data_IF_559345791786
#
_entry.id   IF_559345791786
#
_cell.length_a   1.000
_cell.length_b   1.000
_cell.length_c   1.000
_cell.angle_alpha   90.00
_cell.angle_beta   90.00
_cell.angle_gamma   90.00
#
_symmetry.space_group_name_H-M   'P 1'
#
loop_
_entity.id
_entity.type
_entity.pdbx_description
1 polymer ?
#
# COMPACT_ATOMS: atom_id res chain seq x y z
N UNK A 1 -9.91 20.91 -34.36
CA UNK A 1 -10.25 19.58 -33.38
C UNK A 1 -8.81 19.47 -32.89
N UNK A 2 -8.93 20.04 -31.54
CA UNK A 2 -7.72 19.61 -30.47
C UNK A 2 -7.83 18.02 -30.17
N UNK A 3 -6.90 17.63 -30.66
CA UNK A 3 -6.06 16.15 -30.46
C UNK A 3 -6.18 16.38 -28.68
N UNK A 4 -7.29 15.50 -28.06
CA UNK A 4 -6.92 15.63 -26.49
C UNK A 4 -6.22 14.27 -26.46
N UNK A 5 -4.82 14.32 -26.62
CA UNK A 5 -3.44 13.74 -25.83
C UNK A 5 -4.23 12.56 -24.85
N UNK A 6 -4.39 11.53 -25.00
CA UNK A 6 -5.46 10.79 -23.66
C UNK A 6 -4.17 10.72 -22.25
N UNK A 7 -4.66 11.08 -21.71
CA UNK A 7 -3.51 11.02 -20.49
C UNK A 7 -3.36 9.77 -20.12
N UNK A 8 -2.43 9.32 -20.24
CA UNK A 8 -2.08 7.41 -19.31
C UNK A 8 -2.34 7.83 -17.98
N UNK A 9 -2.95 7.07 -17.19
CA UNK A 9 -3.41 6.38 -16.32
C UNK A 9 -3.11 4.92 -15.74
N UNK A 10 -2.33 4.90 -14.71
CA UNK A 10 -1.96 3.67 -14.00
C UNK A 10 -3.09 3.25 -13.13
N UNK A 11 -4.47 2.91 -12.76
CA UNK A 11 -4.71 2.53 -11.52
C UNK A 11 -4.58 1.46 -11.23
N UNK A 12 -3.96 1.28 -9.49
CA UNK A 12 -3.34 0.22 -8.64
C UNK A 12 -4.10 0.20 -7.33
N UNK A 13 -4.01 -1.08 -6.84
CA UNK A 13 -4.33 -1.12 -5.26
C UNK A 13 -2.56 -0.68 -4.42
N UNK A 14 -2.18 0.16 -3.58
CA UNK A 14 -1.30 0.23 -2.87
C UNK A 14 -0.93 -0.32 -1.64
N UNK A 15 -2.39 -0.56 -1.01
CA UNK A 15 -2.00 -0.78 0.58
C UNK A 15 -3.47 -1.89 0.74
N UNK A 16 -3.67 -3.15 1.37
CA UNK A 16 -4.71 -3.66 1.63
C UNK A 16 -4.50 -4.00 3.41
N UNK A 17 -4.75 -3.74 4.12
CA UNK A 17 -5.48 -4.41 5.18
C UNK A 17 -6.64 -4.92 5.91
N UNK A 18 -6.83 -5.86 6.68
CA UNK A 18 -7.83 -6.50 7.11
C UNK A 18 -8.17 -7.00 8.61
N UNK A 19 -9.09 -7.52 9.62
CA UNK A 19 -8.62 -8.01 10.55
C UNK A 19 -9.89 -8.69 10.16
N UNK A 20 -9.64 -10.47 10.61
CA UNK A 20 -10.12 -11.42 10.04
C UNK A 20 -9.74 -12.37 11.67
N UNK A 21 -10.88 -13.03 12.08
CA UNK A 21 -11.04 -14.35 13.11
C UNK A 21 -10.11 -15.54 11.98
N UNK A 22 -9.14 -16.12 12.57
CA UNK A 22 -8.71 -17.55 12.65
C UNK A 22 -9.97 -18.45 13.32
N UNK A 23 -9.54 -19.82 12.90
CA UNK A 23 -10.45 -21.10 13.41
C UNK A 23 -9.80 -21.11 14.86
N UNK A 24 -10.92 -21.45 15.63
CA UNK A 24 -10.25 -21.54 17.29
C UNK A 24 -9.71 -22.92 17.65
N UNK A 25 -10.21 -24.04 16.81
CA UNK A 25 -9.70 -25.10 17.39
C UNK A 25 -8.66 -26.04 16.24
N UNK A 26 -8.43 -24.79 15.48
CA UNK A 26 -7.08 -25.83 14.24
C UNK A 26 -6.71 -23.91 13.77
N UNK A 27 -5.98 -23.39 14.82
CA UNK A 27 -5.06 -21.98 15.02
C UNK A 27 -3.93 -22.09 13.74
N UNK A 28 -3.95 -21.55 12.67
CA UNK A 28 -3.21 -21.64 11.54
C UNK A 28 -1.54 -20.56 12.01
N UNK A 29 -0.51 -20.86 12.92
CA UNK A 29 0.39 -20.19 13.32
C UNK A 29 1.69 -20.36 12.42
N UNK A 30 2.49 -19.73 13.00
CA UNK A 30 3.98 -20.05 12.24
C UNK A 30 4.37 -21.18 11.66
N UNK A 31 4.30 -22.06 12.57
CA UNK A 31 4.47 -23.34 12.35
C UNK A 31 3.43 -24.38 11.26
N UNK A 32 2.29 -24.11 11.84
CA UNK A 32 1.42 -24.42 10.81
C UNK A 32 1.77 -24.01 9.14
N UNK A 33 1.86 -23.05 9.07
CA UNK A 33 2.55 -22.56 7.47
C UNK A 33 4.81 -23.20 7.31
N UNK A 34 4.50 -23.28 8.73
CA UNK A 34 6.49 -23.47 8.40
C UNK A 34 6.15 -24.84 7.54
N UNK A 35 5.45 -26.22 8.46
CA UNK A 35 5.58 -27.31 7.88
C UNK A 35 4.95 -27.35 6.33
N UNK A 36 3.85 -26.86 6.12
CA UNK A 36 3.39 -26.47 4.54
C UNK A 36 4.39 -26.01 3.23
N UNK A 37 5.54 -25.76 4.30
CA UNK A 37 6.61 -25.14 3.14
C UNK A 37 6.28 -23.30 2.79
N UNK A 38 5.00 -22.83 3.22
CA UNK A 38 4.79 -21.55 3.10
C UNK A 38 5.48 -20.21 3.67
N UNK A 39 6.12 -20.57 4.79
CA UNK A 39 6.65 -19.22 5.29
C UNK A 39 7.68 -18.73 4.35
N UNK A 40 7.37 -17.33 4.03
CA UNK A 40 8.89 -16.40 3.70
C UNK A 40 9.45 -16.04 4.70
N UNK A 41 9.34 -15.04 5.83
CA UNK A 41 9.94 -14.77 6.53
C UNK A 41 9.24 -14.52 7.72
N UNK A 42 9.38 -14.77 9.22
CA UNK A 42 9.27 -14.30 10.56
C UNK A 42 9.82 -13.36 10.94
N UNK A 43 8.82 -12.62 12.09
CA UNK A 43 9.74 -11.94 13.28
C UNK A 43 9.81 -13.19 14.45
N UNK A 44 11.02 -12.39 15.00
CA UNK A 44 11.25 -13.33 16.37
C UNK A 44 10.62 -12.94 17.70
N UNK A 45 10.34 -11.58 17.51
CA UNK A 45 9.49 -10.60 18.43
C UNK A 45 8.41 -9.99 17.76
N UNK A 46 7.20 -10.74 17.27
CA UNK A 46 6.13 -10.08 16.92
C UNK A 46 6.13 -8.01 16.59
N UNK A 47 4.73 -7.81 17.12
CA UNK A 47 4.78 -6.31 16.91
C UNK A 47 4.24 -5.65 18.48
N UNK A 48 4.07 -4.68 18.46
CA UNK A 48 3.46 -3.79 20.09
C UNK A 48 2.05 -4.32 20.29
N UNK A 49 1.55 -4.63 19.26
CA UNK A 49 0.19 -5.65 19.35
C UNK A 49 -0.16 -6.78 19.29
N UNK A 50 0.72 -7.87 18.76
CA UNK A 50 0.36 -8.95 18.24
C UNK A 50 1.56 -9.69 18.60
N UNK A 51 1.88 -11.21 19.16
CA UNK A 51 2.70 -11.90 19.70
C UNK A 51 3.38 -12.15 17.98
N UNK A 52 2.77 -12.63 17.27
CA UNK A 52 3.56 -13.41 16.25
C UNK A 52 3.43 -12.86 15.06
N UNK A 53 4.23 -12.89 14.19
CA UNK A 53 3.85 -11.96 12.68
C UNK A 53 5.20 -12.54 11.46
N UNK A 54 4.16 -13.09 10.64
CA UNK A 54 5.32 -14.23 9.33
C UNK A 54 4.44 -13.67 8.55
N UNK A 55 5.24 -13.97 6.78
CA UNK A 55 4.72 -13.59 5.77
C UNK A 55 4.44 -15.13 4.87
N UNK A 56 3.38 -15.11 4.31
CA UNK A 56 3.23 -16.43 3.96
C UNK A 56 3.12 -16.34 2.45
N UNK A 57 3.89 -17.04 1.85
CA UNK A 57 3.63 -17.35 -0.08
C UNK A 57 2.28 -17.26 -0.78
N UNK A 58 2.33 -17.12 -2.02
CA UNK A 58 1.61 -17.59 -2.45
C UNK A 58 1.30 -18.74 -3.39
N UNK A 59 0.77 -19.01 -4.01
CA UNK A 59 0.63 -20.57 -4.91
C UNK A 59 1.81 -20.77 -5.89
N UNK A 60 2.17 -19.31 -6.52
CA UNK A 60 3.40 -19.22 -7.16
C UNK A 60 4.87 -19.37 -6.49
N UNK A 61 4.40 -19.03 -5.24
CA UNK A 61 5.67 -19.46 -4.28
C UNK A 61 6.26 -18.36 -3.72
N UNK A 62 5.68 -16.52 -4.20
CA UNK A 62 5.98 -15.52 -4.26
C UNK A 62 5.57 -14.63 -2.45
N UNK A 63 6.44 -13.68 -1.98
CA UNK A 63 5.48 -13.40 -0.90
C UNK A 63 4.49 -12.19 -1.32
N UNK A 64 3.16 -12.87 -0.10
CA UNK A 64 1.69 -12.92 -0.34
C UNK A 64 1.18 -11.89 0.81
N UNK A 65 1.34 -12.89 1.63
CA UNK A 65 -0.01 -11.77 2.89
C UNK A 65 0.98 -11.92 4.14
N UNK A 66 1.10 -11.02 4.91
CA UNK A 66 1.72 -10.53 6.20
C UNK A 66 0.89 -11.09 7.12
N UNK A 67 1.12 -11.83 8.20
CA UNK A 67 0.16 -12.38 8.95
C UNK A 67 0.52 -11.89 10.40
N UNK A 68 -0.77 -11.45 11.35
CA UNK A 68 -0.34 -10.54 12.65
C UNK A 68 -0.85 -11.10 13.62
N UNK A 69 -0.76 -11.64 14.45
CA UNK A 69 -1.67 -13.19 15.28
C UNK A 69 -1.53 -13.13 16.65
N UNK A 70 -2.51 -13.70 17.78
CA UNK A 70 -1.92 -13.68 19.13
C UNK A 70 -1.79 -12.30 19.36
N UNK A 71 -3.13 -11.50 19.59
CA UNK A 71 -2.78 -10.22 20.54
C UNK A 71 -2.48 -9.85 21.61
N UNK A 72 -1.50 -9.10 22.44
CA UNK A 72 -1.34 -9.31 23.46
C UNK A 72 -2.41 -8.75 24.57
N UNK A 73 -3.35 -7.62 24.43
CA UNK A 73 -4.73 -7.44 25.28
C UNK A 73 -5.62 -8.12 24.19
N UNK A 74 -6.37 -9.15 25.18
CA UNK A 74 -7.55 -9.26 24.81
C UNK A 74 -8.48 -8.91 26.17
N UNK A 75 -9.21 -8.45 26.08
CA UNK A 75 -9.76 -7.52 26.88
C UNK A 75 -11.18 -6.70 27.00
N UNK A 76 -11.72 -6.89 27.97
CA UNK A 76 -13.04 -5.85 28.40
C UNK A 76 -13.05 -5.02 27.66
N UNK A 77 -12.04 -4.05 26.80
CA UNK A 77 -12.21 -3.25 26.38
C UNK A 77 -12.40 -3.47 24.32
N UNK A 78 -12.51 -4.54 24.65
CA UNK A 78 -13.20 -5.08 23.04
C UNK A 78 -11.81 -4.85 21.78
N UNK A 79 -10.93 -4.30 22.41
CA UNK A 79 -10.17 -4.08 20.95
C UNK A 79 -10.10 -5.75 20.10
N UNK A 80 -9.38 -6.82 21.22
CA UNK A 80 -8.96 -8.17 20.25
C UNK A 80 -10.25 -8.88 21.07
N UNK A 81 -10.35 -9.98 20.13
CA UNK A 81 -10.17 -11.55 20.45
C UNK A 81 -9.12 -12.43 20.75
N UNK A 82 -9.02 -13.41 21.17
CA UNK A 82 -8.24 -14.43 21.41
C UNK A 82 -7.66 -14.97 19.61
N UNK A 83 -8.64 -14.87 18.85
CA UNK A 83 -8.47 -15.55 17.89
C UNK A 83 -8.47 -14.53 16.45
N UNK A 84 -8.32 -13.16 17.01
CA UNK A 84 -7.89 -11.98 15.53
C UNK A 84 -6.83 -12.06 14.74
N UNK A 85 -7.02 -11.84 14.04
CA UNK A 85 -5.92 -11.32 13.33
C UNK A 85 -5.98 -10.57 12.23
N UNK A 86 -4.66 -9.32 12.25
CA UNK A 86 -4.53 -8.58 11.08
C UNK A 86 -3.81 -9.46 9.90
N UNK A 87 -4.55 -9.04 8.79
CA UNK A 87 -3.78 -9.24 7.75
C UNK A 87 -3.39 -8.12 6.82
N UNK A 88 -2.10 -8.34 6.35
CA UNK A 88 -1.81 -7.11 5.23
C UNK A 88 -1.53 -7.63 4.46
N UNK A 89 -1.82 -7.29 2.51
CA UNK A 89 -1.25 -8.04 1.70
C UNK A 89 -0.13 -7.42 1.48
N UNK A 90 1.40 -7.78 1.01
CA UNK A 90 2.61 -7.23 0.74
C UNK A 90 2.52 -6.59 -0.60
N UNK A 91 2.85 -5.38 -0.52
CA UNK A 91 3.28 -4.29 -1.89
C UNK A 91 3.40 -4.69 -3.00
N UNK A 92 3.99 -5.61 -3.57
CA UNK A 92 4.42 -6.68 -4.74
C UNK A 92 2.72 -7.02 -5.13
N UNK A 93 2.50 -7.89 -4.50
CA UNK A 93 1.26 -8.47 -4.17
C UNK A 93 -0.28 -7.63 -4.09
N UNK A 94 -0.32 -6.28 -4.00
CA UNK A 94 -1.17 -5.44 -4.13
C UNK A 94 -1.81 -5.27 -5.74
N UNK A 95 -0.38 -5.31 -6.43
CA UNK A 95 -0.20 -4.91 -8.15
C UNK A 95 -0.28 -6.11 -8.83
N UNK A 96 -1.15 -7.78 -8.00
CA UNK A 96 -1.65 -8.18 -9.02
C UNK A 96 -2.90 -8.33 -10.01
N UNK A 97 -3.46 -8.46 -10.89
CA UNK A 97 -4.27 -8.17 -11.18
C UNK A 97 -5.83 -9.06 -10.74
N UNK A 98 -5.37 -10.15 -10.04
CA UNK A 98 -6.82 -10.91 -8.97
C UNK A 98 -6.08 -10.27 -7.76
N UNK A 99 -5.23 -9.50 -6.91
CA UNK A 99 -4.90 -9.65 -5.65
C UNK A 99 -6.34 -9.70 -5.11
N UNK A 100 -7.34 -9.02 -5.19
CA UNK A 100 -8.37 -9.09 -4.37
C UNK A 100 -9.21 -10.71 -4.11
N UNK A 101 -9.11 -11.21 -5.15
CA UNK A 101 -9.39 -12.70 -5.59
C UNK A 101 -8.91 -13.57 -4.53
N UNK A 102 -7.45 -13.50 -4.80
CA UNK A 102 -6.14 -14.45 -4.20
C UNK A 102 -5.89 -14.16 -2.46
N UNK A 103 -7.09 -13.04 -2.15
CA UNK A 103 -7.15 -12.63 -0.82
C UNK A 103 -8.31 -13.05 -0.15
N UNK A 104 -9.42 -13.29 -1.03
CA UNK A 104 -10.21 -14.23 -1.06
C UNK A 104 -9.97 -15.59 -0.48
N UNK A 105 -9.87 -15.63 -1.54
CA UNK A 105 -8.87 -17.45 -1.95
C UNK A 105 -8.24 -18.32 -0.66
N UNK A 106 -7.33 -17.03 -0.17
CA UNK A 106 -6.83 -17.37 1.12
C UNK A 106 -7.65 -17.05 2.39
N UNK A 107 -8.59 -16.72 2.38
CA UNK A 107 -9.07 -16.36 3.74
C UNK A 107 -10.08 -17.68 3.60
N UNK A 108 -11.08 -18.22 2.45
CA UNK A 108 -11.56 -19.47 2.39
C UNK A 108 -10.74 -20.74 2.55
N UNK A 109 -9.11 -20.95 1.97
CA UNK A 109 -8.76 -21.77 2.54
C UNK A 109 -8.43 -22.51 3.29
N UNK A 110 -7.93 -20.94 4.07
CA UNK A 110 -7.80 -21.32 5.74
C UNK A 110 -8.80 -20.92 6.57
N UNK A 111 -9.72 -20.88 5.89
CA UNK A 111 -10.75 -20.92 7.00
C UNK A 111 -10.93 -19.46 7.98
N UNK A 112 -10.26 -18.36 7.52
CA UNK A 112 -10.50 -17.07 8.12
C UNK A 112 -11.92 -16.52 8.14
N UNK A 113 -12.45 -15.91 9.03
CA UNK A 113 -13.90 -15.41 8.59
C UNK A 113 -13.53 -13.90 8.74
N UNK A 114 -13.27 -12.90 7.58
CA UNK A 114 -13.59 -11.49 7.05
C UNK A 114 -14.28 -11.10 8.77
N UNK A 115 -13.38 -10.05 9.48
CA UNK A 115 -14.39 -9.51 10.23
C UNK A 115 -14.39 -7.86 9.57
N UNK A 116 -13.47 -6.72 9.38
CA UNK A 116 -13.56 -5.81 8.17
C UNK A 116 -12.44 -5.78 7.56
N UNK A 117 -12.36 -4.44 7.20
CA UNK A 117 -11.31 -4.02 6.03
C UNK A 117 -10.64 -2.26 7.24
N UNK A 118 -9.64 -2.51 7.14
CA UNK A 118 -8.80 -1.55 8.37
C UNK A 118 -8.52 -0.73 7.47
N UNK A 119 -7.64 -0.64 6.42
CA UNK A 119 -6.98 0.15 5.47
C UNK A 119 -6.85 -0.73 3.97
N UNK A 120 -7.08 0.28 3.09
CA UNK A 120 -7.35 0.28 1.25
C UNK A 120 -6.69 1.54 0.52
N UNK A 121 -5.73 1.40 0.36
CA UNK A 121 -5.21 2.69 -0.69
C UNK A 121 -5.18 2.46 -2.11
N UNK A 122 -5.89 2.77 -2.59
CA UNK A 122 -5.89 2.88 -4.34
C UNK A 122 -4.85 4.13 -4.68
N UNK A 123 -3.80 3.90 -5.53
CA UNK A 123 -3.00 4.74 -6.05
C UNK A 123 -3.11 5.21 -7.58
N UNK A 124 -3.14 6.27 -8.15
CA UNK A 124 -3.51 6.33 -9.89
C UNK A 124 -2.26 7.22 -9.96
N UNK A 125 -1.08 6.31 -10.86
CA UNK A 125 -0.08 6.86 -11.07
C UNK A 125 -0.26 7.78 -12.77
N UNK A 126 0.53 8.63 -13.09
CA UNK A 126 -0.18 9.68 -13.89
C UNK A 126 1.46 9.95 -14.60
N UNK A 127 1.79 9.97 -15.84
CA UNK A 127 3.34 10.23 -16.60
C UNK A 127 3.42 12.09 -16.61
N UNK A 128 2.53 12.77 -16.73
CA UNK A 128 2.23 14.09 -17.09
C UNK A 128 0.88 14.86 -15.94
N UNK A 129 0.78 15.53 -16.40
CA UNK A 129 -0.36 16.31 -15.75
C UNK A 129 -0.46 17.35 -17.37
N UNK A 130 -1.53 18.08 -17.07
CA UNK A 130 -2.32 18.76 -18.33
C UNK A 130 -1.35 20.44 -17.83
N UNK A 131 -1.10 20.88 -19.22
CA UNK A 131 -0.01 21.89 -19.98
C UNK A 131 1.27 21.05 -19.83
N UNK A 132 1.89 20.05 -19.31
CA UNK A 132 2.99 19.44 -19.33
C UNK A 132 4.04 19.80 -17.83
N UNK A 133 3.01 20.27 -16.89
CA UNK A 133 3.70 20.74 -15.64
C UNK A 133 4.03 19.14 -15.20
N UNK A 134 5.76 19.45 -14.67
CA UNK A 134 6.05 18.47 -13.73
C UNK A 134 5.92 18.13 -12.51
N UNK A 135 5.87 17.09 -11.82
CA UNK A 135 5.30 16.88 -10.44
C UNK A 135 5.29 18.20 -9.27
N UNK A 136 6.79 18.58 -9.15
CA UNK A 136 7.30 19.37 -8.27
C UNK A 136 6.44 20.77 -8.58
N UNK A 137 6.41 21.55 -10.12
CA UNK A 137 5.77 22.71 -10.26
C UNK A 137 4.47 22.43 -10.13
N UNK A 138 3.09 21.24 -10.49
CA UNK A 138 2.38 20.99 -10.09
C UNK A 138 1.59 21.46 -8.16
N UNK A 139 2.77 20.50 -7.45
CA UNK A 139 2.72 20.81 -6.25
C UNK A 139 3.05 22.09 -5.69
N UNK A 140 3.54 22.80 -6.21
CA UNK A 140 4.09 24.25 -5.91
C UNK A 140 2.47 24.97 -6.42
N UNK A 141 2.12 24.81 -7.44
CA UNK A 141 0.89 25.75 -8.05
C UNK A 141 0.14 25.47 -7.03
N UNK A 142 -0.30 23.81 -6.93
CA UNK A 142 -1.28 23.87 -5.72
C UNK A 142 -1.29 24.47 -4.54
N UNK A 143 0.01 24.29 -3.68
CA UNK A 143 0.31 25.16 -2.51
C UNK A 143 0.09 26.47 -2.39
N UNK A 144 0.16 26.93 -3.71
CA UNK A 144 -0.08 28.47 -4.16
C UNK A 144 -1.90 28.89 -4.50
N UNK A 145 -2.65 27.95 -4.44
CA UNK A 145 -4.20 28.13 -4.37
C UNK A 145 -4.43 28.45 -5.70
N UNK A 146 -3.72 28.04 -6.91
CA UNK A 146 -3.90 28.32 -7.82
C UNK A 146 -4.44 27.05 -8.83
N UNK A 147 -5.26 26.06 -8.30
CA UNK A 147 -6.09 25.09 -8.07
C UNK A 147 -7.24 25.30 -7.51
N UNK A 148 -8.41 25.20 -8.49
CA UNK A 148 -10.04 24.63 -7.08
C UNK A 148 -9.28 23.50 -6.30
N UNK A 149 -9.39 23.83 -5.15
CA UNK A 149 -9.42 22.72 -3.85
C UNK A 149 -11.07 21.74 -3.56
N UNK A 150 -11.15 20.63 -4.23
CA UNK A 150 -12.41 20.20 -3.55
C UNK A 150 -12.44 20.05 -2.13
N UNK A 151 -11.42 19.50 -1.40
CA UNK A 151 -11.09 19.31 -0.18
C UNK A 151 -10.59 20.59 0.87
N UNK A 152 -11.15 20.77 1.89
CA UNK A 152 -10.85 21.67 2.89
C UNK A 152 -10.56 21.27 4.25
N UNK A 153 -9.61 20.45 3.89
CA UNK A 153 -8.99 19.40 5.70
C UNK A 153 -7.53 20.14 5.74
N UNK A 154 -6.99 19.14 6.41
CA UNK A 154 -5.61 19.79 7.10
C UNK A 154 -4.88 19.42 6.02
N UNK A 155 -3.91 20.22 5.71
CA UNK A 155 -2.87 19.98 4.89
C UNK A 155 -1.40 19.85 5.54
N UNK A 156 -0.62 18.57 5.09
CA UNK A 156 0.54 18.57 5.44
C UNK A 156 1.53 18.48 4.17
N UNK A 157 2.62 19.17 3.95
CA UNK A 157 3.22 19.33 2.31
C UNK A 157 4.68 18.96 3.29
N UNK A 158 5.22 18.16 2.39
CA UNK A 158 7.13 18.16 2.83
C UNK A 158 7.55 18.36 1.28
N UNK A 159 8.73 18.72 1.65
CA UNK A 159 9.89 19.42 0.61
C UNK A 159 11.11 19.23 1.00
N UNK A 160 12.18 19.15 0.16
CA UNK A 160 13.55 19.80 0.72
C UNK A 160 13.68 20.83 0.60
N UNK A 161 14.13 21.05 0.90
CA UNK A 161 15.16 22.64 1.19
C UNK A 161 16.32 22.41 -0.30
N UNK A 162 16.22 23.48 -1.28
CA UNK A 162 17.79 22.97 -1.68
C UNK A 162 18.45 25.26 -1.93
N UNK A 163 19.27 24.96 -2.14
CA UNK A 163 19.71 26.02 -2.55
C UNK A 163 19.04 27.34 -3.52
N UNK A 164 18.79 26.49 -4.33
CA UNK A 164 17.89 27.65 -5.58
C UNK A 164 16.26 27.45 -5.34
N UNK A 165 15.91 26.78 -4.04
CA UNK A 165 14.35 26.84 -3.67
C UNK A 165 14.62 25.73 -2.97
N UNK A 166 12.64 25.52 -2.72
CA UNK A 166 12.04 24.55 -1.84
C UNK A 166 11.88 23.91 -2.92
N UNK A 167 11.78 22.47 -3.01
CA UNK A 167 11.08 21.53 -4.07
C UNK A 167 10.49 20.37 -3.35
N UNK A 168 9.01 20.61 -3.60
CA UNK A 168 7.72 19.94 -2.73
C UNK A 168 7.90 18.28 -3.01
N UNK A 169 7.86 17.48 -2.95
CA UNK A 169 7.58 16.17 -2.92
C UNK A 169 6.53 15.83 -2.74
N UNK A 170 5.75 15.89 -2.02
CA UNK A 170 4.03 15.78 -1.44
C UNK A 170 3.31 16.55 -0.72
N UNK A 171 2.39 16.60 -1.44
CA UNK A 171 1.03 17.19 -0.07
C UNK A 171 -0.08 16.08 0.26
N UNK A 172 -0.10 15.74 1.44
CA UNK A 172 -1.51 14.98 1.83
C UNK A 172 -2.65 16.23 2.67
N UNK A 173 -3.65 15.61 2.17
CA UNK A 173 -4.42 16.36 3.28
C UNK A 173 -5.85 14.83 3.65
N UNK A 174 -6.69 15.42 5.02
CA UNK A 174 -7.04 14.40 5.87
C UNK A 174 -6.09 14.63 7.27
N UNK A 175 -6.73 14.14 8.49
CA UNK A 175 -6.27 13.77 9.61
C UNK A 175 -5.88 12.33 9.78
N UNK A 176 -4.52 11.98 10.01
CA UNK A 176 -4.29 10.78 10.97
C UNK A 176 -5.69 9.54 11.08
N UNK A 177 -6.45 10.02 11.16
CA UNK A 177 -7.58 9.62 12.30
C UNK A 177 -8.78 9.53 11.38
N UNK A 178 -9.11 10.29 10.17
CA UNK A 178 -9.63 10.51 9.05
C UNK A 178 -9.98 9.20 8.70
N UNK A 179 -10.99 8.95 7.84
CA UNK A 179 -11.65 7.77 7.52
C UNK A 179 -11.09 7.68 6.12
N UNK A 180 -10.85 9.21 5.04
CA UNK A 180 -10.38 9.21 3.91
C UNK A 180 -9.31 10.11 4.27
N UNK A 181 -8.36 9.86 3.60
CA UNK A 181 -7.00 10.95 3.16
C UNK A 181 -6.68 10.55 1.82
N UNK A 182 -5.80 11.87 1.13
CA UNK A 182 -5.32 11.78 0.09
C UNK A 182 -3.74 12.59 -0.02
N UNK A 183 -3.06 11.74 -0.61
CA UNK A 183 -1.68 12.48 -1.03
C UNK A 183 -1.37 11.97 -2.74
N UNK A 184 -0.61 13.49 -2.77
CA UNK A 184 0.01 13.79 -4.12
C UNK A 184 1.50 13.72 -3.94
N UNK A 185 2.42 12.96 -4.71
CA UNK A 185 3.69 12.84 -4.66
C UNK A 185 4.49 12.64 -5.79
N UNK A 186 5.82 12.80 -5.89
CA UNK A 186 6.70 12.58 -7.22
C UNK A 186 7.03 10.98 -6.97
N UNK A 187 6.18 9.74 -7.15
CA UNK A 187 6.19 8.78 -7.23
C UNK A 187 7.55 8.30 -7.75
N UNK A 188 8.18 8.82 -8.67
CA UNK A 188 9.97 8.60 -9.46
C UNK A 188 10.83 9.17 -8.15
N UNK A 189 11.03 9.72 -7.51
CA UNK A 189 11.72 10.18 -6.51
C UNK A 189 11.74 9.40 -5.08
N UNK A 190 10.32 9.04 -4.87
CA UNK A 190 10.13 7.30 -4.05
C UNK A 190 10.56 6.59 -4.62
N UNK A 191 10.75 6.08 -5.89
CA UNK A 191 10.88 4.89 -6.12
C UNK A 191 12.46 4.59 -6.52
N UNK A 192 13.61 5.79 -7.21
CA UNK A 192 14.69 5.59 -7.73
C UNK A 192 15.43 5.80 -6.66
N UNK A 193 16.77 5.12 -6.69
CA UNK A 193 17.96 5.39 -5.42
C UNK A 193 19.50 5.80 -6.33
N UNK A 194 19.60 6.82 -5.80
CA UNK A 194 20.40 7.49 -6.53
C UNK A 194 21.77 6.96 -5.85
N UNK A 195 21.88 6.44 -5.11
CA UNK A 195 23.12 5.77 -4.45
C UNK A 195 23.42 4.50 -5.56
N UNK A 196 22.41 3.90 -5.15
CA UNK A 196 22.87 2.39 -6.21
C UNK A 196 22.18 2.39 -7.92
N UNK A 197 21.63 3.48 -8.26
CA UNK A 197 20.99 3.79 -10.01
C UNK A 197 20.64 2.65 -10.14
N UNK A 198 19.13 2.39 -9.23
CA UNK A 198 18.26 1.77 -9.34
C UNK A 198 17.09 2.11 -8.70
N UNK A 199 15.86 1.20 -9.53
CA UNK A 199 14.49 1.74 -8.99
C UNK A 199 14.28 0.36 -7.59
N UNK A 200 13.68 0.70 -6.67
CA UNK A 200 13.40 -0.10 -5.54
C UNK A 200 12.27 -0.83 -5.51
N UNK A 201 11.20 -0.75 -6.27
CA UNK A 201 10.08 -1.11 -6.69
C UNK A 201 9.36 -1.74 -8.18
N UNK A 202 10.49 -2.97 -8.88
CA UNK A 202 10.13 -3.01 -9.73
C UNK A 202 8.66 -3.37 -10.46
N UNK A 203 7.89 -4.04 -8.95
CA UNK A 203 6.51 -4.40 -9.92
C UNK A 203 5.75 -3.22 -10.02
N UNK A 204 6.16 -1.97 -8.99
CA UNK A 204 5.34 -0.74 -9.83
C UNK A 204 6.05 0.01 -11.21
N UNK A 205 7.15 -0.30 -11.37
CA UNK A 205 7.64 0.18 -12.99
C UNK A 205 7.00 -1.37 -14.17
N UNK A 206 6.76 -2.37 -13.51
CA UNK A 206 6.22 -3.17 -14.62
C UNK A 206 4.32 -2.88 -14.60
N UNK A 207 3.55 -2.05 -13.73
CA UNK A 207 2.37 -2.05 -13.93
C UNK A 207 2.37 -0.86 -14.78
N UNK A 208 3.34 0.06 -14.71
CA UNK A 208 3.57 1.46 -15.50
C UNK A 208 3.91 1.09 -16.76
N UNK A 209 4.88 0.09 -17.27
CA UNK A 209 5.02 -0.40 -18.47
C UNK A 209 3.78 -0.78 -18.81
N UNK A 210 2.91 -2.32 -18.43
CA UNK A 210 1.83 -2.60 -18.29
C UNK A 210 0.50 -1.91 -19.13
N UNK A 211 0.27 -0.28 -18.02
CA UNK A 211 -0.60 0.67 -18.04
C UNK A 211 0.04 1.65 -19.64
N UNK A 212 1.07 1.50 -20.16
CA UNK A 212 1.94 2.22 -21.67
C UNK A 212 2.08 3.70 -20.52
N UNK A 213 2.22 3.56 -19.46
CA UNK A 213 3.17 4.97 -18.55
C UNK A 213 3.99 4.75 -19.19
N UNK A 214 5.06 4.12 -19.01
CA UNK A 214 6.56 4.01 -20.00
C UNK A 214 6.98 3.17 -21.27
N UNK A 215 7.45 3.59 -21.94
CA UNK A 215 7.81 2.55 -23.24
C UNK A 215 9.10 1.54 -22.45
N UNK A 216 9.66 1.43 -21.55
CA UNK A 216 11.00 0.40 -21.42
C UNK A 216 11.04 0.32 -19.94
N UNK A 217 11.84 -0.99 -19.67
CA UNK A 217 11.85 -1.22 -18.47
C UNK A 217 13.50 -1.01 -17.46
#
# INVERSE_FOLDING_TARGET
>A
MYDQERIVRCVNLDWFELHALEPMNDPHDAEFFRCAGLIVSEREYGTRVYKEMFTVKDADGNPFIEVRRAPYSTGSNGIHTTNECHLRLVNAACYYEDAVQRVKDFLDTYQYTLLRLTRVDICMDFEKFDEGDDPAKFLRRYLQNKYAKINQGNITAHGTDRWDGQVWNSVSWGSPTSAIGTKFYNKTMEMYDPASNTYKKPHIRFAWLKCGLIDDF
#
